data_IF_611715745809
#
_entry.id   IF_611715745809
#
_cell.length_a   1.000
_cell.length_b   1.000
_cell.length_c   1.000
_cell.angle_alpha   90.00
_cell.angle_beta   90.00
_cell.angle_gamma   90.00
#
_symmetry.space_group_name_H-M   'P 1'
#
loop_
_entity.id
_entity.type
_entity.pdbx_description
1 polymer ?
#
# COMPACT_ATOMS: atom_id res chain seq x y z
N UNK A 1 -4.07 -80.08 -0.28
CA UNK A 1 -4.64 -79.33 -0.75
C UNK A 1 -4.30 -77.51 0.23
N UNK A 2 -3.00 -77.28 -0.62
CA UNK A 2 -2.92 -75.88 -0.37
C UNK A 2 -3.65 -74.71 -0.55
N UNK A 3 -3.69 -73.57 0.18
CA UNK A 3 -4.31 -72.77 -0.08
C UNK A 3 -3.71 -71.67 -0.14
N UNK A 4 -2.88 -70.73 -1.41
CA UNK A 4 -1.91 -70.14 -1.20
C UNK A 4 -3.15 -68.22 -1.09
N UNK A 5 -2.83 -67.62 0.19
CA UNK A 5 -3.56 -66.33 0.57
C UNK A 5 -2.35 -65.09 -0.30
N UNK A 6 -3.07 -64.95 -1.49
CA UNK A 6 -2.57 -63.47 -1.79
C UNK A 6 -2.72 -62.05 -0.91
N UNK A 7 -1.40 -61.48 -0.25
CA UNK A 7 -1.73 -60.32 0.44
C UNK A 7 -1.07 -59.52 -1.26
N UNK A 8 -2.39 -58.10 -1.48
CA UNK A 8 -2.19 -57.28 -2.16
C UNK A 8 -2.47 -55.96 -1.12
N UNK A 9 -1.22 -55.39 -1.15
CA UNK A 9 -0.64 -54.55 -0.57
C UNK A 9 -0.81 -53.07 -1.59
N UNK A 10 -1.59 -52.58 -1.12
CA UNK A 10 -2.12 -51.00 -1.35
C UNK A 10 -0.92 -49.99 -1.68
N UNK A 11 -0.12 -49.67 -2.21
CA UNK A 11 0.67 -48.44 -2.66
C UNK A 11 -0.45 -47.33 -2.40
N UNK A 12 -0.63 -46.58 -1.25
CA UNK A 12 -0.62 -44.86 -0.94
C UNK A 12 -0.25 -44.28 -1.54
N UNK A 13 -0.36 -43.64 -2.95
CA UNK A 13 0.39 -43.07 -4.04
C UNK A 13 0.12 -41.14 -3.04
N UNK A 14 1.01 -40.64 -2.65
CA UNK A 14 1.17 -38.53 -2.06
C UNK A 14 0.37 -38.10 -3.21
N UNK A 15 -0.93 -37.79 -2.54
CA UNK A 15 -1.66 -36.77 -2.71
C UNK A 15 -0.66 -35.51 -3.49
N UNK A 16 -1.08 -35.40 -4.05
CA UNK A 16 -0.53 -33.47 -4.80
C UNK A 16 -0.68 -32.62 -3.56
N UNK A 17 0.48 -31.78 -3.10
CA UNK A 17 0.68 -30.37 -2.70
C UNK A 17 -0.40 -29.43 -3.69
N UNK A 18 -1.47 -28.95 -2.96
CA UNK A 18 -1.84 -27.97 -3.57
C UNK A 18 -0.86 -26.37 -3.84
N UNK A 19 -0.54 -26.70 -4.70
CA UNK A 19 0.64 -25.56 -4.86
C UNK A 19 -0.84 -24.12 -4.65
N UNK A 20 -0.45 -23.22 -3.69
CA UNK A 20 -1.52 -21.77 -3.86
C UNK A 20 -1.05 -21.31 -5.10
N UNK A 21 -1.52 -21.26 -6.10
CA UNK A 21 -1.41 -20.37 -7.22
C UNK A 21 -1.35 -19.10 -6.75
N UNK A 22 -0.42 -18.44 -6.65
CA UNK A 22 -0.97 -16.98 -7.03
C UNK A 22 -1.38 -16.49 -8.11
N UNK A 23 -2.80 -15.52 -7.77
CA UNK A 23 -3.58 -15.48 -8.67
C UNK A 23 -3.00 -14.35 -9.55
N UNK A 24 -2.60 -15.30 -10.94
CA UNK A 24 -1.99 -14.18 -11.79
C UNK A 24 -2.84 -12.78 -12.26
N UNK A 25 -2.69 -11.82 -12.20
CA UNK A 25 -3.29 -10.90 -12.28
C UNK A 25 -3.18 -10.28 -13.57
N UNK A 26 -4.42 -10.62 -14.21
CA UNK A 26 -4.56 -10.26 -15.82
C UNK A 26 -4.77 -8.19 -16.02
N UNK A 27 -3.09 -8.30 -16.03
CA UNK A 27 -2.93 -6.82 -15.94
C UNK A 27 -1.81 -6.40 -16.40
N UNK A 28 -1.49 -4.95 -16.79
CA UNK A 28 0.60 -4.65 -16.66
C UNK A 28 0.92 -4.20 -15.40
N UNK A 29 2.01 -4.93 -15.21
CA UNK A 29 2.68 -3.92 -14.02
C UNK A 29 3.19 -2.77 -14.33
N UNK A 30 2.57 -1.89 -13.49
CA UNK A 30 2.85 -0.14 -13.23
C UNK A 30 3.77 -0.08 -12.66
N UNK A 31 4.25 -0.78 -11.38
CA UNK A 31 5.15 -0.59 -10.55
C UNK A 31 5.49 -1.90 -9.54
N UNK A 32 6.90 -1.92 -9.17
CA UNK A 32 6.85 -3.02 -8.09
C UNK A 32 7.89 -3.03 -7.22
N UNK A 33 8.11 -3.41 -6.23
CA UNK A 33 9.20 -2.94 -5.18
C UNK A 33 9.07 -3.28 -4.01
N UNK A 34 10.09 -2.70 -2.96
CA UNK A 34 10.05 -3.01 -1.80
C UNK A 34 10.31 -1.59 -1.16
N UNK A 35 9.85 -1.16 0.11
CA UNK A 35 10.29 -0.14 0.83
C UNK A 35 10.79 -0.64 2.32
N UNK A 36 11.85 -0.17 2.32
CA UNK A 36 12.91 -0.44 4.02
C UNK A 36 12.18 0.71 4.80
N UNK A 37 11.80 0.27 5.91
CA UNK A 37 11.17 1.08 6.76
C UNK A 37 12.42 1.10 8.01
N UNK A 38 13.17 2.29 8.16
CA UNK A 38 13.62 2.95 9.56
C UNK A 38 13.09 3.87 10.44
N UNK A 39 14.22 3.60 11.88
CA UNK A 39 13.59 4.30 13.16
C UNK A 39 14.72 4.39 13.65
N UNK A 40 15.27 5.37 14.02
CA UNK A 40 16.67 5.84 14.17
C UNK A 40 17.95 5.34 13.73
N UNK A 41 18.03 5.13 12.25
CA UNK A 41 18.64 4.16 11.33
C UNK A 41 18.44 2.61 11.10
N UNK A 42 17.93 2.60 12.21
CA UNK A 42 17.47 0.58 12.03
C UNK A 42 16.49 0.10 11.47
N UNK A 43 16.66 -0.61 10.53
CA UNK A 43 15.48 -1.24 9.84
C UNK A 43 14.43 -2.27 10.83
N UNK A 44 13.23 -1.70 10.60
CA UNK A 44 12.38 -2.25 11.67
C UNK A 44 10.95 -2.49 10.95
N UNK A 45 11.40 -2.37 9.63
CA UNK A 45 9.94 -3.66 8.90
C UNK A 45 10.72 -3.34 7.55
N UNK A 46 9.76 -3.99 6.32
CA UNK A 46 9.75 -4.30 4.81
C UNK A 46 8.50 -4.25 4.37
N UNK A 47 8.20 -3.51 3.63
CA UNK A 47 6.67 -3.44 2.81
C UNK A 47 7.26 -3.91 1.22
N UNK A 48 6.52 -5.34 0.86
CA UNK A 48 6.97 -5.34 -0.51
C UNK A 48 5.69 -5.39 -1.27
N UNK A 49 5.67 -4.76 -2.63
CA UNK A 49 4.12 -4.64 -3.21
C UNK A 49 4.85 -4.73 -4.47
N UNK A 50 3.38 -4.78 -5.27
CA UNK A 50 2.73 -4.23 -6.75
C UNK A 50 1.91 -3.80 -6.91
N UNK A 51 1.90 -2.95 -8.03
CA UNK A 51 0.56 -2.03 -9.03
C UNK A 51 0.73 -2.52 -10.11
N UNK A 52 -0.83 -2.89 -10.08
CA UNK A 52 -1.13 -3.97 -11.65
C UNK A 52 -2.45 -3.25 -12.00
N UNK A 53 -2.54 -2.55 -13.18
CA UNK A 53 -2.97 -1.69 -14.16
C UNK A 53 -4.06 -2.54 -15.05
N UNK A 54 -5.50 -2.52 -14.95
CA UNK A 54 -6.31 -3.28 -15.88
C UNK A 54 -7.09 -2.22 -16.32
N UNK A 55 -8.05 -2.82 -17.61
CA UNK A 55 -9.12 -2.13 -18.09
C UNK A 55 -10.03 -2.16 -17.20
N UNK A 56 -10.29 -2.75 -16.10
CA UNK A 56 -11.34 -2.05 -15.02
C UNK A 56 -10.95 -1.47 -13.97
N UNK A 57 -9.70 -1.11 -14.23
CA UNK A 57 -9.14 0.08 -12.85
C UNK A 57 -7.43 -0.61 -12.56
N UNK A 58 -7.17 -0.20 -11.44
CA UNK A 58 -5.89 -0.79 -10.70
C UNK A 58 -6.21 -1.46 -9.93
N UNK A 59 -5.08 -2.67 -9.48
CA UNK A 59 -4.93 -3.72 -8.23
C UNK A 59 -3.77 -2.98 -7.25
N UNK A 60 -3.46 -2.69 -6.02
CA UNK A 60 -2.51 -3.13 -5.55
C UNK A 60 -2.42 -3.90 -4.59
N UNK A 61 -1.02 -4.39 -4.61
CA UNK A 61 -1.32 -5.47 -3.34
C UNK A 61 -0.07 -5.20 -2.61
N UNK A 62 0.09 -5.30 -1.24
CA UNK A 62 1.43 -5.38 -0.21
C UNK A 62 1.79 -6.45 0.39
N UNK A 63 2.52 -6.27 0.88
CA UNK A 63 3.07 -6.85 2.21
C UNK A 63 3.80 -6.44 3.06
N UNK A 64 3.70 -6.40 4.63
CA UNK A 64 4.57 -5.61 5.57
C UNK A 64 5.15 -6.74 6.35
N UNK A 65 6.55 -6.49 6.53
CA UNK A 65 7.12 -7.61 7.55
C UNK A 65 8.07 -6.50 8.24
N UNK A 66 7.57 -6.83 9.92
CA UNK A 66 8.12 -6.59 10.75
C UNK A 66 10.24 -6.91 10.98
N UNK A 67 10.96 -6.76 11.50
CA UNK A 67 12.21 -6.84 11.06
C UNK A 67 12.84 -6.52 12.54
N UNK A 68 13.12 -7.35 13.19
CA UNK A 68 14.21 -7.55 14.84
C UNK A 68 12.95 -6.83 16.05
N UNK A 69 11.92 -7.39 15.98
CA UNK A 69 10.38 -6.93 16.78
C UNK A 69 10.46 -8.18 18.06
N UNK A 70 10.02 -8.17 18.89
CA UNK A 70 10.13 -8.96 20.23
C UNK A 70 9.53 -10.26 19.20
N UNK A 71 8.52 -9.81 18.28
CA UNK A 71 7.25 -10.53 17.64
C UNK A 71 7.20 -10.30 16.32
N UNK A 72 7.41 -11.18 15.44
CA UNK A 72 7.65 -10.90 13.74
C UNK A 72 5.58 -10.65 13.61
N UNK A 73 5.46 -9.36 13.12
CA UNK A 73 4.71 -9.23 12.20
C UNK A 73 4.46 -9.45 11.15
N UNK A 74 3.02 -9.93 10.54
CA UNK A 74 3.27 -10.04 8.76
C UNK A 74 1.96 -9.36 8.60
N UNK A 75 1.51 -8.81 7.82
CA UNK A 75 0.41 -7.88 7.16
C UNK A 75 0.68 -7.90 5.74
N UNK A 76 -0.88 -8.35 5.22
CA UNK A 76 -0.85 -8.03 3.78
C UNK A 76 -2.19 -7.30 3.45
N UNK A 77 -2.00 -6.17 2.24
CA UNK A 77 -3.05 -5.33 1.85
C UNK A 77 -3.38 -5.85 0.38
N UNK A 78 -4.76 -5.68 -0.05
CA UNK A 78 -5.49 -5.57 -1.49
C UNK A 78 -6.21 -4.35 -1.49
N UNK A 79 -6.21 -3.39 -2.31
CA UNK A 79 -6.77 -2.23 -2.72
C UNK A 79 -6.94 -2.56 -4.05
N UNK A 80 -8.61 -2.15 -4.27
CA UNK A 80 -9.03 -2.19 -5.84
C UNK A 80 -9.27 -0.71 -6.08
N UNK A 81 -9.18 -0.01 -7.50
CA UNK A 81 -9.66 1.29 -7.87
C UNK A 81 -10.34 0.87 -8.97
N UNK A 82 -11.53 2.26 -9.48
CA UNK A 82 -11.76 2.17 -10.34
C UNK A 82 -10.97 3.05 -11.73
N UNK A 83 -11.41 2.64 -13.02
CA UNK A 83 -10.25 3.91 -13.98
C UNK A 83 -10.35 5.33 -13.30
N UNK A 84 -10.67 5.80 -12.67
CA UNK A 84 -11.20 7.21 -12.07
C UNK A 84 -10.25 7.26 -11.00
N UNK A 85 -9.78 5.97 -10.24
CA UNK A 85 -9.22 6.17 -9.09
C UNK A 85 -9.67 6.06 -7.45
N UNK A 86 -11.07 5.73 -7.70
CA UNK A 86 -12.17 5.82 -6.98
C UNK A 86 -11.87 4.23 -6.24
N UNK A 87 -12.02 4.14 -5.10
CA UNK A 87 -12.19 2.73 -4.12
C UNK A 87 -13.04 1.68 -4.49
N UNK A 88 -13.19 0.97 -5.10
CA UNK A 88 -13.90 -0.70 -5.38
C UNK A 88 -13.81 -1.14 -4.14
N UNK A 89 -12.61 -1.59 -3.59
CA UNK A 89 -12.83 -2.35 -2.04
C UNK A 89 -10.76 -1.84 -1.87
N UNK A 90 -10.89 -2.10 -0.58
CA UNK A 90 -9.65 -2.17 0.32
C UNK A 90 -9.91 -3.42 1.34
N UNK A 91 -8.63 -4.59 1.23
CA UNK A 91 -8.70 -5.00 2.34
C UNK A 91 -7.30 -4.93 3.06
N UNK A 92 -7.43 -5.34 4.38
CA UNK A 92 -5.86 -5.87 5.11
C UNK A 92 -6.17 -7.06 5.99
N UNK A 93 -5.51 -7.32 5.85
CA UNK A 93 -5.25 -8.98 6.66
C UNK A 93 -3.61 -9.21 8.15
N UNK A 94 -3.89 -9.32 9.05
CA UNK A 94 -3.04 -9.92 10.13
C UNK A 94 -2.73 -10.94 9.57
N UNK A 95 -1.81 -11.80 9.32
CA UNK A 95 -1.29 -12.95 9.08
C UNK A 95 -0.18 -13.32 10.15
N UNK A 96 0.36 -12.86 10.87
CA UNK A 96 1.03 -13.31 12.21
C UNK A 96 1.39 -11.45 13.01
N UNK A 97 1.13 -11.23 14.66
CA UNK A 97 1.17 -12.72 15.73
C UNK A 97 -1.05 -13.10 15.26
N UNK A 98 -1.74 -12.16 15.16
CA UNK A 98 -2.94 -11.80 15.06
C UNK A 98 -3.56 -12.62 13.74
N UNK A 99 -4.69 -12.02 13.98
CA UNK A 99 -5.54 -12.75 12.63
C UNK A 99 -6.74 -12.05 12.06
N UNK A 100 -6.28 -10.05 13.16
CA UNK A 100 -7.36 -9.61 12.51
C UNK A 100 -7.53 -9.05 10.74
N UNK A 101 -8.33 -8.41 11.07
CA UNK A 101 -8.55 -8.42 8.98
C UNK A 101 -9.74 -6.96 9.12
N UNK A 102 -9.51 -6.28 8.38
CA UNK A 102 -10.19 -5.27 7.85
C UNK A 102 -11.01 -5.46 6.26
N UNK A 103 -12.37 -4.53 6.36
CA UNK A 103 -12.03 -4.43 4.81
C UNK A 103 -13.15 -3.06 4.53
N UNK A 104 -12.94 -2.30 3.34
CA UNK A 104 -13.55 -1.38 3.28
C UNK A 104 -14.38 -1.12 1.92
N UNK A 105 -15.58 -1.21 1.90
CA UNK A 105 -16.01 -0.80 0.53
C UNK A 105 -17.05 -0.03 0.08
N UNK A 106 -17.30 0.43 -1.07
CA UNK A 106 -18.13 1.75 -0.96
C UNK A 106 -19.47 0.96 -0.53
N UNK A 107 -20.39 2.46 -0.53
CA UNK A 107 -22.04 1.83 0.24
C UNK A 107 -22.75 3.21 -0.38
N UNK A 108 -23.14 3.18 -1.46
CA UNK A 108 -24.01 4.54 -2.34
C UNK A 108 -23.15 5.55 -2.29
N UNK A 109 -23.29 6.61 -1.30
CA UNK A 109 -23.00 7.95 -0.85
C UNK A 109 -21.64 7.96 0.05
N UNK A 110 -21.37 6.87 0.71
CA UNK A 110 -20.27 6.81 1.91
C UNK A 110 -19.77 5.38 1.96
N UNK A 111 -18.17 5.11 2.73
CA UNK A 111 -17.51 4.24 2.64
C UNK A 111 -18.18 3.42 4.05
N UNK A 112 -17.88 2.37 4.25
CA UNK A 112 -18.26 1.54 4.83
C UNK A 112 -17.17 0.65 5.25
N UNK A 113 -16.64 0.60 6.35
CA UNK A 113 -15.52 -0.74 7.27
C UNK A 113 -16.25 -1.89 8.33
N UNK A 114 -15.31 -3.00 7.91
CA UNK A 114 -16.05 -3.73 8.55
C UNK A 114 -14.43 -4.30 8.72
N UNK A 115 -14.59 -5.00 10.16
CA UNK A 115 -13.41 -5.79 10.90
C UNK A 115 -13.14 -6.54 12.10
N UNK A 116 -12.46 -7.48 12.39
CA UNK A 116 -12.76 -7.71 13.26
C UNK A 116 -11.28 -7.97 14.15
N UNK A 117 -10.72 -8.34 15.21
CA UNK A 117 -9.59 -7.85 15.26
C UNK A 117 -9.29 -10.00 16.01
N UNK A 118 -9.90 -10.33 15.34
CA UNK A 118 -9.62 -12.21 15.53
C UNK A 118 -10.30 -12.94 14.92
N UNK A 119 -10.29 -14.50 14.35
CA UNK A 119 -11.16 -15.38 14.14
C UNK A 119 -12.41 -15.30 14.92
N UNK A 120 -12.20 -15.66 15.79
CA UNK A 120 -13.45 -16.00 17.06
C UNK A 120 -14.44 -14.55 17.41
N UNK A 121 -13.64 -13.10 17.38
CA UNK A 121 -14.18 -12.31 17.52
C UNK A 121 -15.14 -11.41 16.56
N UNK A 122 -16.51 -10.74 17.38
CA UNK A 122 -17.41 -10.32 16.29
C UNK A 122 -17.32 -8.92 15.54
N UNK A 123 -17.41 -9.11 14.59
CA UNK A 123 -17.56 -8.87 13.17
C UNK A 123 -18.14 -6.75 13.39
N UNK A 124 -17.26 -6.02 13.63
CA UNK A 124 -17.37 -4.83 13.58
C UNK A 124 -18.04 -3.93 12.47
N UNK A 125 -18.60 -2.87 12.64
CA UNK A 125 -18.73 -2.15 11.10
C UNK A 125 -19.29 -0.53 11.54
N UNK A 126 -18.82 0.04 10.50
CA UNK A 126 -18.62 1.71 10.57
C UNK A 126 -19.00 2.58 9.53
N UNK A 127 -20.13 3.48 8.78
CA UNK A 127 -20.10 4.04 8.18
C UNK A 127 -19.22 5.52 7.98
N UNK A 128 -18.60 5.91 7.36
CA UNK A 128 -18.56 7.06 7.10
C UNK A 128 -18.64 7.86 5.60
N UNK A 129 -18.97 8.95 6.28
CA UNK A 129 -19.92 9.81 4.91
C UNK A 129 -18.67 10.42 4.04
N UNK A 130 -18.14 9.77 3.60
CA UNK A 130 -16.85 9.77 2.99
C UNK A 130 -17.05 9.35 1.02
N UNK A 131 -16.80 9.90 0.21
CA UNK A 131 -16.91 10.05 -1.23
C UNK A 131 -16.26 8.25 -1.57
N UNK A 132 -16.13 7.76 -2.49
CA UNK A 132 -15.04 6.79 -3.03
C UNK A 132 -13.87 7.11 -3.78
N UNK A 133 -13.66 8.56 -3.74
CA UNK A 133 -12.81 9.63 -4.53
C UNK A 133 -11.44 9.38 -3.01
N UNK A 134 -12.12 8.68 -1.78
CA UNK A 134 -11.71 9.01 -0.80
C UNK A 134 -10.37 8.51 -0.46
N UNK A 135 -9.03 8.57 -0.41
CA UNK A 135 -7.66 8.08 -0.50
C UNK A 135 -7.43 7.30 0.86
N UNK A 136 -7.11 5.55 0.77
CA UNK A 136 -6.89 4.90 1.97
C UNK A 136 -5.37 5.47 2.18
N UNK A 137 -5.32 5.67 3.28
CA UNK A 137 -3.88 5.91 4.37
C UNK A 137 -3.40 5.43 5.10
N UNK A 138 -3.02 3.50 4.99
CA UNK A 138 -2.61 2.84 6.26
C UNK A 138 -1.47 2.91 6.42
N UNK A 139 -1.50 2.92 8.07
CA UNK A 139 -0.11 2.95 8.72
C UNK A 139 0.73 2.27 8.58
N UNK A 140 1.13 0.80 7.78
CA UNK A 140 2.02 -0.17 7.71
C UNK A 140 2.41 -0.01 5.84
N UNK A 141 1.24 0.35 5.33
CA UNK A 141 1.39 0.42 3.80
C UNK A 141 2.04 1.12 3.50
N UNK A 142 2.91 2.04 2.47
CA UNK A 142 3.69 3.03 2.52
C UNK A 142 3.77 3.15 1.05
N UNK A 143 2.84 2.14 -0.39
CA UNK A 143 2.29 2.04 -1.51
C UNK A 143 1.44 2.98 -1.13
N UNK A 144 0.52 3.26 -0.27
CA UNK A 144 -0.73 4.22 -0.21
C UNK A 144 -0.37 5.50 -0.51
N UNK A 145 1.00 6.33 -0.38
CA UNK A 145 1.26 7.31 -0.31
C UNK A 145 1.47 7.62 -1.41
N UNK A 146 2.32 6.74 -2.33
CA UNK A 146 2.81 6.77 -3.85
C UNK A 146 1.54 7.25 -4.35
N UNK A 147 0.72 5.73 -4.33
CA UNK A 147 -0.61 6.32 -4.77
C UNK A 147 -1.23 7.83 -4.99
N UNK A 148 -1.17 8.12 -3.43
CA UNK A 148 -1.62 9.84 -3.40
C UNK A 148 -1.00 10.91 -4.12
N UNK A 149 0.69 10.43 -4.11
CA UNK A 149 1.14 11.62 -4.83
C UNK A 149 1.21 11.37 -6.44
N UNK A 150 1.34 10.10 -6.73
CA UNK A 150 0.11 10.34 -8.73
C UNK A 150 -1.28 10.61 -8.29
N UNK A 151 -1.99 11.10 -7.48
CA UNK A 151 -3.29 11.41 -7.65
C UNK A 151 -2.94 13.12 -7.62
N UNK A 152 -1.89 13.98 -6.52
CA UNK A 152 -1.48 14.96 -6.30
C UNK A 152 -1.17 15.35 -7.77
N UNK A 153 -0.15 15.05 -8.04
CA UNK A 153 0.48 14.86 -9.72
C UNK A 153 -0.61 15.52 -10.98
N UNK A 154 -1.62 14.29 -10.97
CA UNK A 154 -2.76 13.85 -11.67
C UNK A 154 -3.20 15.50 -11.52
N UNK A 155 -3.82 16.14 -10.28
CA UNK A 155 -5.05 17.21 -10.01
C UNK A 155 -4.26 18.48 -10.13
N UNK A 156 -2.88 18.50 -9.54
CA UNK A 156 -2.02 19.96 -9.53
C UNK A 156 -1.43 20.68 -10.47
N UNK A 157 -0.53 19.10 -11.07
CA UNK A 157 0.36 19.45 -12.20
C UNK A 157 0.09 19.11 -13.43
N UNK A 158 1.04 19.89 -14.23
CA UNK A 158 0.94 19.79 -16.08
C UNK A 158 1.61 19.28 -16.79
N UNK A 159 1.41 18.10 -17.71
CA UNK A 159 2.49 17.54 -18.80
C UNK A 159 2.58 18.85 -19.35
N UNK A 160 4.24 19.52 -19.62
CA UNK A 160 4.15 20.04 -21.10
C UNK A 160 4.90 19.35 -21.46
N UNK A 161 4.83 19.46 -23.11
CA UNK A 161 5.20 18.93 -24.44
C UNK A 161 7.00 19.43 -24.67
N UNK A 162 7.97 18.78 -24.12
CA UNK A 162 9.59 19.59 -24.07
C UNK A 162 9.98 19.64 -22.63
N UNK A 163 9.20 20.06 -21.53
CA UNK A 163 9.31 20.64 -20.18
C UNK A 163 9.46 19.99 -19.33
N UNK A 164 8.19 18.09 -19.69
CA UNK A 164 8.37 17.31 -18.44
C UNK A 164 7.00 18.28 -17.47
N UNK A 165 7.21 17.34 -16.50
CA UNK A 165 5.73 17.83 -15.40
C UNK A 165 6.14 19.03 -14.88
N UNK A 166 5.32 20.10 -15.12
CA UNK A 166 5.33 21.33 -14.21
C UNK A 166 4.06 21.64 -13.05
N UNK A 167 4.88 21.33 -11.65
CA UNK A 167 3.71 21.75 -11.27
C UNK A 167 3.91 23.13 -10.25
N UNK A 168 2.65 23.32 -9.92
CA UNK A 168 2.80 25.20 -9.38
C UNK A 168 3.90 25.20 -7.90
N UNK A 169 4.67 25.67 -7.39
CA UNK A 169 4.74 25.65 -6.08
C UNK A 169 4.28 26.43 -5.25
N UNK A 170 3.80 25.75 -4.08
CA UNK A 170 2.71 26.23 -2.77
C UNK A 170 1.65 26.34 -2.78
N UNK A 171 1.24 25.56 -3.95
CA UNK A 171 -0.42 25.17 -4.12
C UNK A 171 -0.78 24.36 -3.79
N UNK A 172 -1.55 24.18 -2.69
CA UNK A 172 -2.54 23.13 -2.01
C UNK A 172 -3.52 22.34 -2.51
N UNK A 173 -3.68 20.88 -2.90
CA UNK A 173 -4.54 20.09 -2.90
C UNK A 173 -4.83 19.63 -2.30
N UNK A 174 -6.41 19.41 -1.48
CA UNK A 174 -6.98 18.81 -0.04
C UNK A 174 -7.80 16.98 -0.74
N UNK A 175 -7.29 16.59 0.24
CA UNK A 175 -7.83 15.20 0.01
C UNK A 175 -8.40 14.74 1.22
N UNK A 176 -9.59 13.72 0.96
CA UNK A 176 -10.15 12.79 2.46
C UNK A 176 -9.35 11.91 2.16
N UNK A 177 -9.25 11.48 3.42
CA UNK A 177 -8.50 10.28 3.62
C UNK A 177 -9.23 9.50 4.81
N UNK A 178 -8.56 7.97 4.81
CA UNK A 178 -8.99 7.02 6.00
C UNK A 178 -8.31 6.13 5.81
N UNK A 179 -7.89 6.02 6.99
CA UNK A 179 -6.85 5.08 7.97
C UNK A 179 -7.92 3.80 8.60
N UNK A 180 -7.98 3.01 8.10
CA UNK A 180 -8.44 1.96 8.56
C UNK A 180 -7.83 1.11 9.42
N UNK A 181 -7.00 1.05 9.79
CA UNK A 181 -6.23 0.59 10.99
C UNK A 181 -6.62 1.34 12.35
N UNK A 182 -6.83 2.80 12.16
CA UNK A 182 -7.41 3.79 13.47
C UNK A 182 -9.10 4.15 13.37
N UNK A 183 -9.18 3.77 12.26
CA UNK A 183 -10.76 3.59 11.85
C UNK A 183 -10.85 4.73 12.08
N UNK A 184 -9.94 5.53 11.44
CA UNK A 184 -10.83 7.52 11.72
C UNK A 184 -10.21 8.24 10.08
N UNK A 185 -11.17 8.97 9.92
CA UNK A 185 -10.76 9.78 8.41
C UNK A 185 -10.75 10.77 8.90
N UNK A 186 -9.49 11.66 7.80
CA UNK A 186 -9.18 13.09 8.36
C UNK A 186 -9.09 13.80 6.84
N UNK A 187 -8.87 14.95 6.99
CA UNK A 187 -8.47 15.89 5.37
C UNK A 187 -6.69 15.53 5.94
N UNK A 188 -6.08 15.62 4.37
CA UNK A 188 -5.07 15.63 3.78
C UNK A 188 -4.74 16.39 2.51
N UNK A 189 -3.58 17.76 3.35
CA UNK A 189 -3.33 19.03 2.34
C UNK A 189 -2.13 18.54 1.53
N UNK A 190 -1.75 17.90 0.62
CA UNK A 190 -0.74 17.99 -0.30
C UNK A 190 -0.43 19.26 -0.96
N UNK A 191 1.16 19.22 -1.23
CA UNK A 191 1.81 20.74 -1.42
C UNK A 191 3.12 20.62 -2.51
N UNK A 192 3.44 20.85 -3.45
CA UNK A 192 4.69 20.32 -3.86
C UNK A 192 5.69 21.43 -3.82
N UNK A 193 6.87 21.28 -2.90
CA UNK A 193 8.00 22.05 -2.46
C UNK A 193 8.99 22.45 -3.18
N UNK A 194 9.08 22.10 -4.55
CA UNK A 194 10.40 22.26 -5.45
C UNK A 194 10.73 20.96 -5.98
N UNK A 195 12.05 20.87 -5.75
CA UNK A 195 13.49 19.91 -6.21
C UNK A 195 13.76 19.51 -5.16
N UNK A 196 14.91 18.62 -4.87
CA UNK A 196 15.60 18.71 -3.66
C UNK A 196 16.63 17.64 -4.13
N UNK A 197 18.15 17.31 -3.84
CA UNK A 197 19.15 16.51 -4.37
C UNK A 197 19.23 16.12 -2.84
N UNK A 198 19.09 14.43 -3.55
CA UNK A 198 18.80 13.41 -2.34
C UNK A 198 20.15 12.47 -2.51
N UNK A 199 20.94 12.19 -1.32
CA UNK A 199 21.46 11.04 -1.24
C UNK A 199 20.95 9.56 -1.10
N UNK A 200 20.56 8.98 -2.09
CA UNK A 200 20.27 7.40 -1.77
C UNK A 200 21.36 6.33 -1.89
N UNK A 201 20.98 5.34 -1.91
CA UNK A 201 22.31 4.08 -2.29
C UNK A 201 22.43 4.48 -2.83
N UNK A 202 22.13 4.65 -4.44
CA UNK A 202 22.69 4.22 -5.87
C UNK A 202 23.34 5.80 -6.55
N UNK A 203 23.93 6.56 -5.20
CA UNK A 203 23.98 7.84 -5.69
C UNK A 203 22.95 9.23 -5.09
N UNK A 204 23.51 10.54 -5.33
CA UNK A 204 22.98 11.34 -5.24
C UNK A 204 21.98 11.50 -6.64
N UNK A 205 21.06 12.05 -6.29
CA UNK A 205 19.44 12.50 -7.27
C UNK A 205 18.86 14.03 -7.62
N UNK A 206 18.60 14.26 -7.97
CA UNK A 206 17.70 15.63 -8.11
C UNK A 206 15.78 15.17 -8.00
N UNK A 207 15.44 15.33 -7.26
CA UNK A 207 14.29 14.42 -6.95
C UNK A 207 12.96 15.40 -6.53
N UNK A 208 11.99 15.35 -6.99
CA UNK A 208 10.58 16.15 -7.13
C UNK A 208 10.25 16.16 -5.29
N UNK A 209 9.80 17.17 -4.62
CA UNK A 209 9.74 16.54 -3.13
C UNK A 209 8.23 17.08 -3.05
N UNK A 210 7.44 16.57 -2.25
CA UNK A 210 5.87 16.48 -2.03
C UNK A 210 5.82 16.56 -0.39
N UNK A 211 4.65 17.62 -0.26
CA UNK A 211 4.70 17.74 1.33
C UNK A 211 3.08 16.73 1.61
N UNK A 212 3.06 15.85 2.64
CA UNK A 212 1.50 15.72 2.86
C UNK A 212 1.03 15.95 4.27
N UNK A 213 0.62 16.92 4.70
CA UNK A 213 0.22 17.78 6.24
C UNK A 213 -1.27 17.22 6.48
N UNK A 214 -1.08 16.26 7.47
CA UNK A 214 -3.00 15.84 8.64
C UNK A 214 -2.51 16.45 9.77
N UNK A 215 -3.05 16.51 10.54
CA UNK A 215 -2.92 16.75 11.96
C UNK A 215 -2.74 15.46 12.73
N UNK A 216 -2.77 14.37 12.22
CA UNK A 216 -1.13 13.76 12.92
C UNK A 216 -0.11 13.75 12.66
N UNK A 217 0.37 14.82 11.70
CA UNK A 217 1.29 14.82 11.25
C UNK A 217 2.31 14.87 9.72
N UNK A 218 3.18 15.37 9.26
CA UNK A 218 3.58 15.87 8.25
C UNK A 218 4.64 14.92 7.36
N UNK A 219 3.86 14.09 6.36
CA UNK A 219 5.20 13.42 6.21
C UNK A 219 5.86 13.94 3.95
N UNK A 220 7.05 14.24 4.33
CA UNK A 220 7.63 14.52 2.97
C UNK A 220 7.91 13.10 1.99
N UNK A 221 7.98 13.41 0.94
CA UNK A 221 8.20 12.42 -0.27
C UNK A 221 9.24 13.03 -1.25
N UNK A 222 9.87 12.07 -1.32
CA UNK A 222 11.00 12.01 -2.95
C UNK A 222 10.36 11.59 -3.78
N UNK A 223 10.02 11.79 -5.10
CA UNK A 223 9.49 11.34 -6.12
C UNK A 223 10.75 11.24 -7.60
N UNK A 224 10.86 10.23 -8.35
CA UNK A 224 11.92 10.37 -9.27
C UNK A 224 11.03 10.70 -10.45
N UNK A 225 11.13 11.71 -10.90
CA UNK A 225 10.17 12.10 -12.84
C UNK A 225 10.84 11.48 -13.42
N UNK A 226 11.67 11.07 -13.59
CA UNK A 226 13.08 10.33 -14.68
C UNK A 226 12.33 8.92 -14.61
N UNK A 227 11.52 8.15 -13.74
CA UNK A 227 11.28 6.89 -13.42
C UNK A 227 9.60 7.08 -12.49
N UNK A 228 8.72 7.38 -13.64
CA UNK A 228 7.33 7.45 -13.77
C UNK A 228 6.80 8.06 -12.31
N UNK A 229 7.08 8.96 -12.18
CA UNK A 229 7.33 9.60 -10.13
C UNK A 229 7.42 8.10 -9.18
N UNK A 230 8.39 7.39 -9.18
CA UNK A 230 8.16 6.62 -8.00
C UNK A 230 8.59 6.98 -6.88
N UNK A 231 7.86 6.67 -5.81
CA UNK A 231 8.73 7.04 -4.68
C UNK A 231 9.83 6.43 -4.33
N UNK A 232 10.99 7.29 -4.30
CA UNK A 232 12.21 6.59 -3.67
C UNK A 232 12.32 7.08 -1.90
N UNK A 233 11.61 8.03 -1.23
CA UNK A 233 12.13 8.22 -0.29
C UNK A 233 11.15 8.88 0.62
N UNK A 234 10.55 8.71 1.79
CA UNK A 234 9.71 9.69 2.75
C UNK A 234 10.20 9.59 4.22
N UNK A 235 9.89 10.35 4.54
CA UNK A 235 9.90 10.47 6.26
C UNK A 235 8.90 11.58 6.55
N UNK A 236 8.87 11.73 7.92
CA UNK A 236 8.08 11.98 8.91
C UNK A 236 8.77 13.28 9.27
N UNK A 237 8.51 14.81 9.56
CA UNK A 237 8.95 15.71 9.72
C UNK A 237 8.56 15.57 11.23
N UNK A 238 10.10 16.23 12.11
CA UNK A 238 10.16 15.62 13.11
C UNK A 238 10.36 14.67 14.17
N UNK A 239 10.49 13.53 12.89
CA UNK A 239 10.79 12.20 13.70
C UNK A 239 12.01 11.30 13.15
N UNK A 240 12.48 10.33 13.85
CA UNK A 240 13.33 9.66 13.09
C UNK A 240 13.15 8.18 12.41
N UNK A 241 12.13 8.47 11.61
CA UNK A 241 11.13 7.45 10.86
C UNK A 241 11.65 7.98 9.30
N UNK A 242 12.20 6.87 8.58
CA UNK A 242 12.41 7.27 7.08
C UNK A 242 11.90 5.71 6.83
N UNK A 243 11.38 6.01 5.08
CA UNK A 243 10.78 5.34 4.28
C UNK A 243 11.64 5.31 3.14
N UNK A 244 12.41 4.11 2.66
CA UNK A 244 13.28 3.96 1.33
C UNK A 244 13.04 3.24 0.71
N UNK A 245 13.35 2.92 -0.85
CA UNK A 245 12.81 2.09 -1.71
C UNK A 245 13.96 1.25 -1.60
N UNK A 246 14.24 0.44 -1.55
CA UNK A 246 15.02 -0.67 -1.94
C UNK A 246 16.27 -1.43 -3.20
#
# INVERSE_FOLDING_TARGET
>A
MMALAWCIAALAAPLPKEKDKEKEHEGQNVDSGSFGVFQNGHRVGTETFSIYQTNGGSVIQSEFKTVNAPTDATQTSEMQLTPTGEIRRYEWKELSPGKATSVVLPNSDFLNQKWRTGPEEKEHEQPYLLPASTTILDDYFFVHRELLAWKFLAAACKQEKGQGTLCPLKQRTQFGTLNPHQHASAPLSAEFLGREKVTLKNGERDLFKLEFKTEAGTWQLWLDDQDQFKVMRMSIVGENTVVERD
#
